data_IF_662561079139
#
_entry.id   IF_662561079139
#
_cell.length_a   1.000
_cell.length_b   1.000
_cell.length_c   1.000
_cell.angle_alpha   90.00
_cell.angle_beta   90.00
_cell.angle_gamma   90.00
#
_symmetry.space_group_name_H-M   'P 1'
#
loop_
_entity.id
_entity.type
_entity.pdbx_description
1 polymer ?
#
# COMPACT_ATOMS: atom_id res chain seq x y z
N UNK A 1 -12.07 -10.36 6.82
CA UNK A 1 -10.41 -9.32 7.00
C UNK A 1 -9.39 -10.01 6.50
N UNK A 2 -8.89 -11.09 7.24
CA UNK A 2 -7.78 -11.54 6.85
C UNK A 2 -7.61 -12.12 5.48
N UNK A 3 -8.30 -13.00 4.57
CA UNK A 3 -8.33 -13.21 3.36
C UNK A 3 -7.53 -12.12 2.33
N UNK A 4 -8.71 -10.59 2.49
CA UNK A 4 -7.97 -9.50 1.86
C UNK A 4 -6.84 -9.02 2.30
N UNK A 5 -6.34 -9.09 3.67
CA UNK A 5 -5.31 -8.39 4.41
C UNK A 5 -4.00 -9.41 3.70
N UNK A 6 -4.44 -10.81 3.58
CA UNK A 6 -3.23 -11.73 3.27
C UNK A 6 -2.87 -11.30 1.34
N UNK A 7 -4.04 -11.23 0.58
CA UNK A 7 -4.22 -10.94 -0.76
C UNK A 7 -3.33 -9.43 -0.84
N UNK A 8 -3.48 -8.36 -0.31
CA UNK A 8 -3.38 -7.52 -0.17
C UNK A 8 -1.27 -7.26 -0.04
N UNK A 9 -0.73 -8.15 0.93
CA UNK A 9 0.39 -8.37 0.94
C UNK A 9 1.27 -9.48 0.08
N UNK A 10 0.38 -10.61 -0.65
CA UNK A 10 1.03 -11.18 -1.51
C UNK A 10 0.74 -9.62 -2.70
N UNK A 11 0.43 -9.38 -3.26
CA UNK A 11 0.50 -8.23 -4.03
C UNK A 11 1.51 -7.10 -3.51
N UNK A 12 1.57 -6.68 -2.53
CA UNK A 12 2.19 -5.62 -2.28
C UNK A 12 3.94 -6.29 -2.73
N UNK A 13 4.21 -7.48 -2.30
CA UNK A 13 5.26 -8.13 -2.96
C UNK A 13 5.98 -8.35 -4.26
N UNK A 14 4.76 -8.51 -4.83
CA UNK A 14 4.85 -8.15 -6.31
C UNK A 14 4.76 -7.48 -6.72
N UNK A 15 4.17 -6.49 -7.27
CA UNK A 15 4.03 -5.18 -6.93
C UNK A 15 5.32 -3.96 -7.08
N UNK A 16 5.74 -4.55 -5.82
CA UNK A 16 7.11 -3.99 -5.58
C UNK A 16 7.82 -4.54 -6.11
N UNK A 17 8.33 -5.84 -6.63
CA UNK A 17 9.19 -6.55 -7.58
C UNK A 17 9.03 -5.68 -8.86
N UNK A 18 7.87 -5.66 -9.61
CA UNK A 18 7.77 -5.18 -10.35
C UNK A 18 7.98 -3.68 -10.91
N UNK A 19 7.94 -2.96 -9.38
CA UNK A 19 8.57 -1.42 -9.79
C UNK A 19 9.81 -1.09 -9.69
N UNK A 20 10.51 -2.68 -9.01
CA UNK A 20 11.74 -2.51 -9.04
C UNK A 20 12.84 -2.88 -10.44
N UNK A 21 12.20 -2.86 -11.06
CA UNK A 21 12.94 -3.36 -12.08
C UNK A 21 12.71 -2.02 -13.13
N UNK A 22 12.17 -1.27 -12.78
CA UNK A 22 12.39 0.00 -13.31
C UNK A 22 12.97 1.15 -12.34
N UNK A 23 12.99 1.02 -11.16
CA UNK A 23 13.71 1.80 -10.41
C UNK A 23 14.64 1.66 -9.30
N UNK A 24 16.05 0.88 -9.91
CA UNK A 24 16.99 0.01 -9.12
C UNK A 24 17.77 1.54 -8.34
N UNK A 25 17.82 0.85 -7.43
CA UNK A 25 18.98 2.15 -6.91
C UNK A 25 18.26 3.31 -6.63
N UNK A 26 16.69 3.83 -6.58
CA UNK A 26 15.97 4.60 -6.57
C UNK A 26 14.68 4.54 -5.29
N UNK A 27 14.47 5.78 -4.41
CA UNK A 27 13.35 5.46 -3.66
C UNK A 27 11.98 4.89 -4.44
N UNK A 28 11.47 3.99 -3.50
CA UNK A 28 9.79 3.39 -4.12
C UNK A 28 8.91 4.12 -2.59
N UNK A 29 7.75 4.18 -3.09
CA UNK A 29 7.01 4.43 -2.11
C UNK A 29 5.41 4.33 -2.74
N UNK A 30 4.78 3.24 -2.01
CA UNK A 30 3.19 3.00 -2.73
C UNK A 30 2.40 2.45 -1.37
N UNK A 31 1.23 2.48 -1.69
CA UNK A 31 0.48 1.94 -0.34
C UNK A 31 -0.36 1.16 -1.49
N UNK A 32 0.02 -0.70 -1.16
CA UNK A 32 -0.45 -1.42 -1.47
C UNK A 32 -2.51 -1.62 -1.37
N UNK A 33 -2.68 -1.53 -0.05
CA UNK A 33 -4.47 -1.32 0.62
C UNK A 33 -4.69 -0.94 -0.77
N UNK A 34 -4.38 0.72 -0.63
CA UNK A 34 -5.05 1.73 -1.47
C UNK A 34 -5.20 1.45 -2.91
N UNK A 35 -3.98 0.70 -3.66
CA UNK A 35 -4.30 0.35 -4.83
C UNK A 35 -5.26 -0.42 -5.28
N UNK A 36 -4.96 -2.01 -4.36
CA UNK A 36 -5.39 -3.07 -4.27
C UNK A 36 -7.40 -2.89 -4.16
N UNK A 37 -7.45 -1.85 -3.12
CA UNK A 37 -9.02 -1.11 -2.95
C UNK A 37 -9.51 -0.72 -3.89
N UNK A 38 -8.89 0.42 -4.74
CA UNK A 38 -9.11 0.97 -5.84
C UNK A 38 -9.53 0.40 -7.11
N UNK A 39 -8.56 -0.85 -7.17
CA UNK A 39 -8.66 -1.67 -8.14
C UNK A 39 -9.57 -3.02 -8.04
N UNK A 40 -10.02 -3.14 -6.78
CA UNK A 40 -11.30 -4.07 -6.74
C UNK A 40 -12.63 -2.80 -6.91
N UNK A 41 -12.46 -1.62 -6.62
CA UNK A 41 -13.50 -0.82 -7.33
C UNK A 41 -14.32 -1.30 -8.88
N UNK A 42 -12.66 -1.35 -9.24
CA UNK A 42 -12.60 -1.21 -10.77
C UNK A 42 -13.29 -2.89 -11.22
N UNK A 43 -12.92 -3.85 -10.25
CA UNK A 43 -13.06 -5.38 -10.28
C UNK A 43 -14.66 -5.99 -9.87
N UNK A 44 -15.61 -4.83 -9.74
CA UNK A 44 -16.82 -4.88 -8.98
C UNK A 44 -17.63 -5.22 -10.58
N UNK A 45 -16.92 -4.16 -11.42
CA UNK A 45 -18.04 -3.82 -12.59
C UNK A 45 -17.23 -5.13 -14.14
N UNK A 46 -16.41 -5.41 -13.57
CA UNK A 46 -15.17 -6.62 -14.06
C UNK A 46 -16.47 -7.74 -14.81
N UNK A 47 -15.97 -8.28 -15.74
CA UNK A 47 -16.48 -9.78 -16.13
C UNK A 47 -15.63 -10.32 -16.98
N UNK A 48 -15.80 -11.82 -17.46
CA UNK A 48 -15.22 -12.92 -18.25
C UNK A 48 -13.91 -11.93 -17.66
N UNK A 49 -13.18 -12.87 -18.99
CA UNK A 49 -11.58 -12.52 -19.08
C UNK A 49 -10.83 -11.48 -18.29
N UNK A 50 -11.86 -10.32 -18.31
CA UNK A 50 -11.13 -9.35 -17.72
C UNK A 50 -11.27 -9.06 -16.51
N UNK A 51 -12.98 -9.44 -15.53
CA UNK A 51 -12.18 -10.04 -14.15
C UNK A 51 -11.19 -11.02 -13.75
N UNK A 52 -11.18 -12.46 -14.53
CA UNK A 52 -10.38 -13.44 -14.07
C UNK A 52 -8.94 -13.19 -13.94
N UNK A 53 -8.59 -12.26 -14.81
CA UNK A 53 -7.02 -11.50 -14.53
C UNK A 53 -6.66 -10.54 -13.56
N UNK A 54 -7.58 -9.66 -13.30
CA UNK A 54 -7.77 -9.11 -12.26
C UNK A 54 -7.94 -9.01 -10.87
N UNK A 55 -8.65 -10.55 -10.91
CA UNK A 55 -8.36 -11.58 -9.71
C UNK A 55 -7.26 -12.48 -9.73
N UNK A 56 -6.66 -12.66 -10.44
CA UNK A 56 -5.19 -13.31 -10.20
C UNK A 56 -4.22 -12.10 -9.96
N UNK A 57 -4.06 -10.94 -10.65
CA UNK A 57 -3.40 -10.15 -10.49
C UNK A 57 -3.10 -9.44 -8.66
N UNK A 58 -4.10 -9.51 -8.53
CA UNK A 58 -4.81 -9.15 -6.98
C UNK A 58 -5.20 -10.12 -5.66
N UNK A 59 -4.65 -11.91 -6.32
CA UNK A 59 -5.08 -12.42 -5.55
C UNK A 59 -6.14 -12.73 -4.53
N UNK A 60 -7.11 -12.20 -5.52
CA UNK A 60 -8.51 -12.45 -4.85
C UNK A 60 -9.31 -13.79 -4.96
N UNK A 61 -8.85 -14.20 -5.90
CA UNK A 61 -8.53 -15.73 -5.80
C UNK A 61 -7.68 -17.01 -5.14
N UNK A 62 -8.04 -17.26 -4.13
CA UNK A 62 -7.44 -18.39 -3.45
C UNK A 62 -7.51 -20.02 -3.87
N UNK A 63 -6.83 -19.67 -5.13
CA UNK A 63 -6.92 -21.75 -5.25
C UNK A 63 -6.60 -22.20 -3.82
N UNK A 64 -7.80 -22.94 -3.37
CA UNK A 64 -7.74 -24.26 -2.58
C UNK A 64 -6.72 -24.73 -3.16
N UNK A 65 -5.94 -25.39 -2.41
CA UNK A 65 -4.65 -26.98 -2.80
C UNK A 65 -5.29 -27.64 -3.18
N UNK A 66 -5.01 -28.17 -4.40
CA UNK A 66 -5.23 -29.62 -4.64
C UNK A 66 -4.97 -30.77 -3.68
N UNK A 67 -6.07 -30.71 -2.89
CA UNK A 67 -6.02 -32.17 -2.33
C UNK A 67 -7.25 -33.13 -2.74
N UNK A 68 -6.79 -33.83 -3.41
CA UNK A 68 -7.51 -35.24 -4.73
C UNK A 68 -7.90 -35.91 -3.65
N UNK A 69 -9.18 -36.10 -3.17
CA UNK A 69 -9.86 -37.15 -2.59
C UNK A 69 -10.99 -37.09 -3.87
N UNK A 70 -10.98 -38.58 -4.87
CA UNK A 70 -12.27 -39.03 -5.13
C UNK A 70 -12.43 -39.55 -4.17
N UNK A 71 -14.05 -39.60 -4.07
CA UNK A 71 -15.40 -39.95 -4.15
C UNK A 71 -16.36 -40.75 -4.76
N UNK A 72 -16.17 -41.58 -5.09
CA UNK A 72 -16.94 -41.58 -6.49
C UNK A 72 -18.71 -42.14 -5.02
N UNK A 73 -19.66 -41.47 -5.31
CA UNK A 73 -20.99 -41.79 -4.84
C UNK A 73 -22.17 -41.20 -5.96
N UNK A 74 -23.24 -42.51 -5.73
CA UNK A 74 -23.87 -42.58 -6.64
C UNK A 74 -25.40 -41.60 -6.50
N UNK A 75 -26.54 -41.35 -7.60
CA UNK A 75 -27.21 -40.87 -7.07
C UNK A 75 -28.18 -41.23 -6.28
N UNK A 76 -29.16 -40.12 -5.83
CA UNK A 76 -30.11 -40.15 -5.32
C UNK A 76 -31.04 -38.74 -5.55
N UNK A 77 -32.28 -39.23 -5.62
CA UNK A 77 -33.36 -38.68 -6.71
C UNK A 77 -33.90 -37.03 -5.37
N UNK A 78 -34.32 -36.19 -5.82
CA UNK A 78 -35.23 -35.36 -5.38
C UNK A 78 -35.21 -34.36 -4.27
N UNK A 79 -35.07 -33.31 -4.13
CA UNK A 79 -35.80 -31.73 -3.77
C UNK A 79 -35.13 -30.35 -4.98
N UNK A 80 -36.14 -29.40 -4.64
CA UNK A 80 -35.87 -28.54 -5.99
C UNK A 80 -35.01 -27.63 -5.55
N UNK A 81 -34.22 -27.27 -6.65
CA UNK A 81 -32.59 -26.64 -6.65
C UNK A 81 -33.19 -24.98 -6.36
N UNK A 82 -32.39 -25.11 -4.87
CA UNK A 82 -32.25 -23.83 -5.00
C UNK A 82 -31.15 -23.22 -5.79
N UNK A 83 -31.21 -22.00 -6.42
CA UNK A 83 -30.19 -21.63 -7.59
C UNK A 83 -29.21 -21.71 -6.81
N UNK A 84 -27.97 -22.59 -7.26
CA UNK A 84 -26.87 -22.78 -6.83
C UNK A 84 -25.73 -21.68 -7.75
N UNK A 85 -25.48 -20.53 -6.99
CA UNK A 85 -24.93 -19.79 -7.47
C UNK A 85 -23.83 -19.72 -8.08
N UNK A 86 -23.34 -18.84 -9.16
CA UNK A 86 -21.62 -19.65 -9.73
C UNK A 86 -20.87 -19.09 -8.54
N UNK A 87 -19.61 -20.42 -8.62
CA UNK A 87 -18.66 -20.55 -7.26
C UNK A 87 -18.02 -18.69 -7.54
N UNK A 88 -17.54 -18.30 -8.49
CA UNK A 88 -16.74 -17.02 -8.99
C UNK A 88 -17.83 -15.99 -8.33
N UNK A 89 -18.90 -15.82 -8.89
CA UNK A 89 -19.79 -14.80 -8.30
C UNK A 89 -19.96 -14.53 -6.96
N UNK A 90 -19.62 -15.85 -5.74
CA UNK A 90 -19.20 -16.05 -4.69
C UNK A 90 -18.42 -15.43 -4.01
N UNK A 91 -17.48 -16.12 -4.57
CA UNK A 91 -15.85 -15.40 -3.87
C UNK A 91 -15.79 -13.91 -4.37
N UNK A 92 -16.33 -13.53 -5.68
CA UNK A 92 -16.75 -11.79 -5.63
C UNK A 92 -17.36 -11.16 -4.52
N UNK A 93 -17.97 -11.58 -3.75
CA UNK A 93 -19.09 -11.32 -2.55
C UNK A 93 -18.44 -10.75 -1.89
N UNK A 94 -17.50 -12.23 -1.85
CA UNK A 94 -16.13 -12.10 -0.09
C UNK A 94 -15.47 -11.30 -0.49
N UNK A 95 -14.82 -11.07 -1.70
CA UNK A 95 -13.76 -10.28 -1.57
C UNK A 95 -13.98 -8.49 -1.01
N UNK A 96 -15.42 -8.43 -1.78
CA UNK A 96 -15.71 -6.97 -1.90
C UNK A 96 -16.26 -6.67 -0.28
N UNK A 97 -16.98 -7.80 0.42
CA UNK A 97 -17.20 -7.40 1.91
C UNK A 97 -16.49 -7.35 2.74
N UNK A 98 -15.19 -8.44 2.76
CA UNK A 98 -13.72 -7.90 2.94
C UNK A 98 -13.31 -7.04 2.90
N UNK A 99 -13.43 -6.13 1.67
CA UNK A 99 -12.73 -4.77 1.45
C UNK A 99 -13.84 -3.22 2.49
N UNK A 100 -15.07 -3.99 2.38
CA UNK A 100 -16.03 -3.34 3.25
C UNK A 100 -15.57 -3.08 5.10
N UNK A 101 -15.22 -4.15 5.26
CA UNK A 101 -14.95 -4.83 6.65
C UNK A 101 -13.60 -3.89 6.68
N UNK A 102 -12.74 -4.34 6.12
CA UNK A 102 -11.38 -3.58 6.15
C UNK A 102 -11.19 -2.40 6.25
N UNK A 103 -11.84 -1.51 4.98
CA UNK A 103 -12.23 0.25 4.89
C UNK A 103 -13.13 0.92 6.44
N UNK A 104 -13.68 -0.12 7.15
CA UNK A 104 -14.27 0.53 8.24
C UNK A 104 -13.42 0.24 9.54
N UNK A 105 -12.36 -0.89 9.09
CA UNK A 105 -11.81 -0.70 10.32
C UNK A 105 -10.34 0.12 10.47
N UNK A 106 -10.52 0.17 9.49
CA UNK A 106 -8.79 1.25 9.19
C UNK A 106 -9.47 2.86 9.40
N UNK A 107 -10.78 3.12 8.45
CA UNK A 107 -11.20 4.54 8.61
C UNK A 107 -11.76 5.05 10.05
N UNK A 108 -11.56 4.27 10.91
CA UNK A 108 -12.74 4.60 12.42
C UNK A 108 -12.30 5.97 12.73
N UNK A 109 -13.63 6.69 12.90
CA UNK A 109 -14.06 8.37 13.37
C UNK A 109 -13.04 8.57 14.39
N UNK A 110 -12.70 7.82 15.53
CA UNK A 110 -12.10 8.04 16.74
C UNK A 110 -10.21 7.40 16.80
N UNK A 111 -9.80 6.77 15.31
CA UNK A 111 -8.71 6.57 15.47
C UNK A 111 -7.27 7.25 15.72
N UNK A 112 -6.11 7.10 16.40
CA UNK A 112 -4.86 7.83 16.93
C UNK A 112 -3.83 8.14 15.82
N UNK A 113 -4.39 7.92 14.93
CA UNK A 113 -4.00 8.37 13.21
C UNK A 113 -4.80 8.82 12.34
N UNK A 114 -4.65 9.61 11.42
CA UNK A 114 -5.29 10.19 10.35
C UNK A 114 -4.60 9.98 9.08
N UNK A 115 -5.73 8.41 8.11
CA UNK A 115 -5.38 8.52 7.07
C UNK A 115 -6.43 8.75 6.38
N UNK A 116 -6.15 9.68 5.31
CA UNK A 116 -6.85 10.66 4.27
C UNK A 116 -6.46 9.81 2.47
N UNK A 117 -7.79 9.17 2.57
CA UNK A 117 -8.09 8.34 1.07
C UNK A 117 -8.20 8.99 0.31
N UNK A 118 -8.11 9.44 -1.14
CA UNK A 118 -8.84 9.77 -2.25
C UNK A 118 -8.72 8.77 -3.07
N UNK A 119 -9.53 8.24 -3.24
CA UNK A 119 -10.14 7.02 -4.13
C UNK A 119 -11.58 7.64 -4.96
N UNK A 120 -11.71 7.32 -6.12
CA UNK A 120 -12.25 7.51 -6.91
C UNK A 120 -12.03 7.09 -8.75
N UNK A 121 -12.96 6.37 -9.01
CA UNK A 121 -13.01 5.77 -10.49
C UNK A 121 -13.69 6.90 -11.48
N UNK A 122 -13.15 7.72 -12.24
CA UNK A 122 -13.92 8.78 -13.40
C UNK A 122 -14.11 7.95 -14.79
N UNK A 123 -15.04 8.56 -15.50
CA UNK A 123 -15.44 7.74 -16.50
C UNK A 123 -16.62 8.72 -17.46
N UNK A 124 -16.22 8.88 -18.44
CA UNK A 124 -16.79 9.52 -19.74
C UNK A 124 -18.39 9.59 -19.62
N UNK A 125 -18.68 10.88 -19.78
CA UNK A 125 -20.03 11.47 -18.99
C UNK A 125 -21.01 10.61 -19.82
N UNK A 126 -20.11 10.25 -21.33
CA UNK A 126 -21.85 9.98 -21.86
C UNK A 126 -21.89 8.21 -21.98
N UNK A 127 -21.13 7.51 -20.79
CA UNK A 127 -21.42 6.10 -20.43
C UNK A 127 -22.67 6.22 -19.75
N UNK A 128 -23.78 5.12 -19.87
CA UNK A 128 -24.43 4.99 -19.35
C UNK A 128 -24.73 3.85 -17.56
N UNK A 129 -23.99 4.48 -17.18
CA UNK A 129 -23.41 3.62 -15.55
C UNK A 129 -24.86 2.70 -15.22
N UNK A 130 -24.03 1.67 -14.80
CA UNK A 130 -26.14 0.63 -14.35
C UNK A 130 -25.66 1.58 -12.41
N UNK A 131 -27.41 0.92 -12.09
CA UNK A 131 -27.95 2.04 -10.79
C UNK A 131 -26.95 1.06 -9.83
N UNK A 132 -26.91 -0.60 -10.37
CA UNK A 132 -26.92 -1.49 -9.29
C UNK A 132 -25.39 -1.21 -9.20
N UNK A 133 -24.42 -0.67 -10.00
CA UNK A 133 -22.97 -0.46 -10.28
C UNK A 133 -22.44 0.69 -8.80
N UNK A 134 -23.19 1.73 -9.24
CA UNK A 134 -23.31 2.30 -8.34
C UNK A 134 -23.81 2.46 -6.89
N UNK A 135 -24.36 1.61 -6.52
CA UNK A 135 -25.11 1.05 -5.25
C UNK A 135 -24.30 0.51 -4.59
N UNK A 136 -23.89 -0.67 -5.41
CA UNK A 136 -22.23 -1.40 -5.09
C UNK A 136 -21.10 -0.87 -4.45
N UNK A 137 -20.71 0.16 -5.61
CA UNK A 137 -19.92 1.02 -5.31
C UNK A 137 -19.73 2.03 -3.86
N UNK A 138 -20.85 2.42 -3.66
CA UNK A 138 -20.88 2.96 -2.32
C UNK A 138 -21.01 2.22 -1.51
N UNK A 139 -21.76 1.18 -1.32
CA UNK A 139 -21.80 0.18 -0.13
C UNK A 139 -20.73 -0.39 0.31
N UNK A 140 -20.01 -1.06 -0.48
CA UNK A 140 -18.48 -1.54 -0.05
C UNK A 140 -17.73 -0.81 0.03
N UNK A 141 -17.20 0.50 -0.92
CA UNK A 141 -16.09 1.61 -0.64
C UNK A 141 -16.59 2.58 -0.15
N UNK A 142 -17.74 2.81 -0.41
CA UNK A 142 -17.91 4.65 0.46
C UNK A 142 -17.31 5.54 -1.15
N UNK A 143 -17.06 5.09 -2.05
CA UNK A 143 -16.96 5.54 -3.41
C UNK A 143 -18.18 5.81 -4.34
N UNK A 144 -18.34 6.74 -4.91
CA UNK A 144 -19.15 6.53 -5.74
C UNK A 144 -18.20 7.29 -7.25
N UNK A 145 -18.54 6.15 -8.82
CA UNK A 145 -18.06 7.07 -9.68
C UNK A 145 -18.20 8.00 -10.22
N UNK A 146 -17.71 9.10 -11.10
CA UNK A 146 -17.95 10.49 -11.58
C UNK A 146 -18.24 10.56 -12.86
N UNK A 147 -19.01 10.69 -13.41
CA UNK A 147 -19.13 11.45 -15.15
C UNK A 147 -18.04 12.53 -15.30
N UNK A 148 -17.36 12.45 -15.93
CA UNK A 148 -16.48 13.88 -16.58
C UNK A 148 -16.37 13.74 -18.24
N UNK A 149 -16.49 14.98 -18.62
CA UNK A 149 -16.03 14.63 -20.31
C UNK A 149 -14.42 14.95 -20.75
N UNK A 150 -13.85 14.22 -20.81
CA UNK A 150 -12.86 13.69 -21.82
C UNK A 150 -12.78 14.05 -23.01
N UNK A 151 -14.08 13.17 -23.84
CA UNK A 151 -14.66 13.83 -25.21
C UNK A 151 -13.98 15.15 -25.54
N UNK A 152 -14.81 16.00 -25.42
CA UNK A 152 -14.72 17.59 -25.45
C UNK A 152 -14.18 18.78 -24.65
N UNK A 153 -13.77 18.56 -23.16
CA UNK A 153 -13.26 18.93 -22.78
C UNK A 153 -12.00 18.65 -21.71
N UNK A 154 -11.12 17.70 -22.35
CA UNK A 154 -10.36 16.95 -21.59
C UNK A 154 -9.30 17.99 -20.21
N UNK A 155 -9.02 19.01 -20.68
CA UNK A 155 -8.20 19.91 -19.43
C UNK A 155 -9.17 20.61 -18.69
N UNK A 156 -10.27 20.71 -18.64
CA UNK A 156 -11.82 20.88 -17.56
C UNK A 156 -11.79 19.92 -17.10
N UNK A 157 -11.29 18.51 -17.19
CA UNK A 157 -12.11 17.17 -16.46
C UNK A 157 -10.79 17.04 -15.96
N UNK A 158 -9.54 17.18 -16.14
CA UNK A 158 -7.95 16.96 -15.59
C UNK A 158 -8.34 17.95 -14.42
N UNK A 159 -8.55 19.13 -14.59
CA UNK A 159 -8.48 20.64 -13.30
C UNK A 159 -9.15 19.98 -12.40
N UNK A 160 -10.74 19.44 -12.77
CA UNK A 160 -11.92 18.94 -11.81
C UNK A 160 -11.07 17.89 -10.84
N UNK A 161 -10.38 17.10 -11.41
CA UNK A 161 -10.12 15.71 -11.10
C UNK A 161 -8.96 16.34 -9.80
N UNK A 162 -7.57 17.65 -10.47
CA UNK A 162 -6.98 17.76 -9.57
C UNK A 162 -7.40 18.19 -7.89
N UNK A 163 -8.51 19.40 -8.66
CA UNK A 163 -8.92 19.89 -7.32
C UNK A 163 -9.71 19.01 -6.26
N UNK A 164 -10.56 18.03 -6.78
CA UNK A 164 -11.18 17.06 -5.85
C UNK A 164 -10.15 16.10 -5.26
N UNK A 165 -8.50 16.05 -5.91
CA UNK A 165 -8.14 15.25 -5.33
C UNK A 165 -6.76 15.99 -3.84
N UNK A 166 -7.28 17.05 -4.35
CA UNK A 166 -6.29 18.19 -3.45
C UNK A 166 -7.48 18.79 -2.34
N UNK A 167 -8.55 18.66 -2.56
CA UNK A 167 -9.59 18.67 -1.50
C UNK A 167 -9.59 17.48 -0.28
N UNK A 168 -9.63 16.47 -1.01
CA UNK A 168 -9.46 14.91 -0.42
C UNK A 168 -8.40 14.67 0.29
N UNK A 169 -7.01 15.40 0.19
CA UNK A 169 -5.72 15.30 0.61
C UNK A 169 -5.26 16.59 1.35
N UNK A 170 -6.40 17.61 1.97
CA UNK A 170 -6.13 18.74 2.50
C UNK A 170 -5.05 19.47 1.79
N UNK A 171 -5.05 19.61 0.84
CA UNK A 171 -3.85 20.48 0.28
C UNK A 171 -2.56 19.79 -0.02
N UNK A 172 -2.06 18.08 0.41
CA UNK A 172 -0.94 17.69 0.72
C UNK A 172 -0.90 16.88 -0.71
N UNK A 173 -1.88 16.44 -1.34
CA UNK A 173 -1.34 16.08 -2.59
C UNK A 173 -1.84 16.87 -3.97
N UNK A 174 -1.50 17.72 -4.90
CA UNK A 174 -1.74 18.65 -5.90
C UNK A 174 -1.11 17.69 -7.18
N UNK A 175 -2.18 18.64 -8.24
CA UNK A 175 -1.35 17.75 -9.74
C UNK A 175 -1.17 16.48 -9.77
N UNK A 176 -2.20 15.49 -9.13
CA UNK A 176 -1.90 14.43 -9.61
C UNK A 176 -2.55 13.86 -11.17
N UNK A 177 -3.04 14.48 -11.66
CA UNK A 177 -2.93 14.08 -12.94
C UNK A 177 -2.34 15.65 -14.02
N UNK A 178 -1.25 15.24 -14.63
CA UNK A 178 -0.71 16.59 -15.86
C UNK A 178 -1.76 16.69 -16.86
N UNK A 179 -0.64 16.83 -18.01
CA UNK A 179 -1.63 17.58 -19.12
C UNK A 179 -1.36 16.44 -20.13
N UNK A 180 -0.41 15.10 -19.78
CA UNK A 180 -0.46 14.45 -21.14
C UNK A 180 -1.08 12.84 -20.56
N UNK A 181 -1.96 13.19 -19.18
CA UNK A 181 -2.50 11.76 -19.07
C UNK A 181 -3.80 11.59 -19.12
N UNK A 182 -4.76 12.49 -19.73
CA UNK A 182 -5.67 12.92 -20.09
C UNK A 182 -6.05 13.37 -21.42
N UNK A 183 -6.65 12.23 -22.20
CA UNK A 183 -6.84 12.91 -23.63
C UNK A 183 -8.24 12.82 -24.24
N UNK A 184 -8.79 13.42 -25.25
CA UNK A 184 -10.12 12.78 -25.95
C UNK A 184 -10.76 11.26 -26.05
N UNK A 185 -9.96 10.44 -26.07
CA UNK A 185 -10.15 8.98 -26.30
C UNK A 185 -10.02 8.21 -24.83
N UNK A 186 -9.63 9.20 -23.73
CA UNK A 186 -9.40 8.58 -22.29
C UNK A 186 -11.28 8.08 -22.16
N UNK A 187 -11.47 6.76 -21.72
CA UNK A 187 -12.57 6.03 -21.37
C UNK A 187 -12.96 6.17 -19.68
N UNK A 188 -11.99 5.97 -18.78
CA UNK A 188 -11.98 5.15 -17.77
C UNK A 188 -10.69 5.88 -16.86
N UNK A 189 -10.25 6.70 -16.03
CA UNK A 189 -9.23 6.93 -15.40
C UNK A 189 -9.95 6.45 -13.50
N UNK A 190 -8.70 5.86 -13.21
CA UNK A 190 -8.60 5.27 -11.80
C UNK A 190 -7.65 6.40 -10.84
N UNK A 191 -8.58 7.11 -10.02
CA UNK A 191 -7.35 7.84 -9.25
C UNK A 191 -7.66 7.31 -7.86
N UNK A 192 -5.91 7.27 -6.96
CA UNK A 192 -5.67 6.75 -6.21
C UNK A 192 -4.87 7.58 -5.31
N UNK A 193 -5.17 9.18 -4.31
CA UNK A 193 -4.32 9.39 -3.38
C UNK A 193 -4.08 9.25 -1.61
N UNK A 194 -3.07 8.88 -1.68
CA UNK A 194 -3.20 8.76 0.31
C UNK A 194 -2.54 9.24 0.68
N UNK A 195 -2.72 9.58 2.16
CA UNK A 195 -1.66 10.74 2.67
C UNK A 195 -2.42 9.79 4.22
N UNK A 196 -1.03 10.20 4.94
CA UNK A 196 -0.85 9.15 6.28
C UNK A 196 -0.38 10.33 7.03
N UNK A 197 -0.74 9.97 8.21
CA UNK A 197 -0.36 10.75 9.57
C UNK A 197 -0.37 10.36 11.15
N UNK A 198 0.04 10.07 11.56
CA UNK A 198 0.20 9.47 12.96
C UNK A 198 1.17 9.55 14.05
N UNK A 199 0.88 10.11 15.37
CA UNK A 199 2.09 10.19 16.63
C UNK A 199 2.93 8.82 16.51
N UNK A 200 3.98 8.78 16.65
CA UNK A 200 4.91 7.54 17.40
C UNK A 200 4.26 7.45 19.34
N UNK A 201 4.16 6.25 19.69
CA UNK A 201 4.04 5.55 20.61
C UNK A 201 5.02 6.25 21.81
N UNK A 202 6.30 6.16 21.25
CA UNK A 202 7.44 6.69 22.13
C UNK A 202 8.12 7.76 21.28
N UNK A 203 7.97 9.40 21.59
CA UNK A 203 8.84 10.14 20.35
C UNK A 203 10.11 10.57 20.72
N UNK A 204 10.15 10.84 18.98
CA UNK A 204 12.12 11.19 19.29
C UNK A 204 12.51 12.76 19.94
N UNK A 205 13.19 13.28 21.06
CA UNK A 205 13.37 14.44 21.14
C UNK A 205 14.05 14.95 20.38
N UNK A 206 13.71 16.32 19.75
CA UNK A 206 14.21 16.99 18.68
C UNK A 206 15.74 17.86 19.13
N UNK A 207 16.10 18.24 20.35
CA UNK A 207 16.98 17.86 20.75
C UNK A 207 18.28 17.13 20.62
N UNK A 208 17.80 15.99 20.43
CA UNK A 208 18.64 15.02 20.12
C UNK A 208 18.35 14.69 18.76
N UNK A 209 18.29 15.26 17.72
CA UNK A 209 18.23 15.48 16.39
C UNK A 209 19.60 15.68 15.67
N UNK A 210 20.97 15.03 15.13
CA UNK A 210 21.70 15.66 14.54
C UNK A 210 21.90 15.36 13.24
N UNK A 211 23.06 16.46 12.97
CA UNK A 211 23.36 16.08 11.11
C UNK A 211 24.52 14.87 11.32
N UNK A 212 24.02 13.53 10.62
CA UNK A 212 24.78 12.52 10.43
C UNK A 212 24.94 11.84 8.78
N UNK A 213 26.34 11.13 8.40
CA UNK A 213 26.37 10.88 7.40
C UNK A 213 24.92 9.65 7.26
N UNK A 214 24.58 9.73 5.84
CA UNK A 214 23.78 9.04 5.51
C UNK A 214 24.32 7.91 4.02
N UNK A 215 25.01 7.04 4.13
CA UNK A 215 25.41 6.15 3.07
C UNK A 215 24.92 5.54 2.25
N UNK A 216 24.87 6.52 1.03
CA UNK A 216 23.73 5.48 -0.31
C UNK A 216 24.49 4.77 -1.00
N UNK A 217 25.78 4.60 -0.81
CA UNK A 217 26.72 3.48 -1.56
C UNK A 217 28.11 3.31 -0.60
N UNK A 218 28.67 2.03 -0.84
CA UNK A 218 30.21 2.11 -0.18
C UNK A 218 30.87 3.31 -0.05
N UNK A 219 30.97 4.38 -1.36
CA UNK A 219 31.45 5.23 -1.25
C UNK A 219 30.81 6.92 -1.62
N UNK A 220 29.87 6.44 -1.70
CA UNK A 220 28.58 7.80 -1.38
C UNK A 220 27.89 7.91 -0.20
N UNK A 221 27.86 9.07 0.32
CA UNK A 221 27.14 9.62 1.95
C UNK A 221 26.40 11.15 1.31
N UNK A 222 25.31 10.95 2.37
CA UNK A 222 24.73 12.84 2.15
C UNK A 222 24.54 12.79 3.52
N UNK A 223 24.70 14.21 4.24
CA UNK A 223 24.20 14.52 5.30
C UNK A 223 22.62 14.94 5.26
N UNK A 224 22.15 13.97 6.34
CA UNK A 224 20.85 14.11 7.17
C UNK A 224 20.44 14.12 8.27
N UNK A 225 19.52 14.55 9.12
CA UNK A 225 18.79 15.19 10.04
C UNK A 225 18.65 13.48 10.34
N UNK A 226 19.30 13.09 11.57
CA UNK A 226 19.66 11.76 11.91
C UNK A 226 19.00 11.83 13.68
N UNK A 227 17.79 11.51 13.59
CA UNK A 227 16.97 11.67 14.82
C UNK A 227 17.48 10.39 15.70
N UNK A 228 17.59 10.82 17.18
CA UNK A 228 18.28 9.32 18.00
C UNK A 228 17.08 9.01 19.31
N UNK A 229 17.14 8.22 19.81
CA UNK A 229 16.56 7.61 21.30
C UNK A 229 16.96 6.70 21.86
N UNK A 230 17.55 6.46 23.19
CA UNK A 230 16.92 4.85 23.79
C UNK A 230 15.57 4.66 24.53
N UNK A 231 15.45 3.01 23.72
CA UNK A 231 14.30 2.66 24.25
C UNK A 231 14.52 1.31 23.98
N UNK A 232 13.03 0.47 24.77
CA UNK A 232 12.54 -1.11 24.34
C UNK A 232 11.71 -0.80 23.15
N UNK A 233 12.69 -1.94 22.35
CA UNK A 233 11.40 -2.13 21.23
C UNK A 233 11.43 -3.51 20.65
N UNK A 234 10.43 -4.27 19.66
CA UNK A 234 10.43 -5.53 19.41
C UNK A 234 11.60 -5.36 18.38
N UNK A 235 12.57 -6.90 18.40
CA UNK A 235 13.41 -6.29 17.38
C UNK A 235 14.00 -7.88 16.71
N UNK A 236 14.52 -8.10 15.49
CA UNK A 236 14.45 -9.38 14.90
C UNK A 236 15.82 -9.24 14.83
N UNK A 237 16.89 -9.73 14.96
CA UNK A 237 18.15 -10.42 14.17
C UNK A 237 18.14 -11.45 13.09
N UNK A 238 18.40 -11.24 11.87
CA UNK A 238 18.34 -12.18 11.21
C UNK A 238 19.85 -12.69 9.92
N UNK A 239 20.22 -13.60 10.97
CA UNK A 239 22.02 -14.12 10.50
C UNK A 239 21.75 -14.38 9.02
N UNK A 240 20.96 -15.48 8.92
CA UNK A 240 20.86 -15.99 7.51
C UNK A 240 20.68 -15.10 6.52
N UNK A 241 19.92 -13.77 6.32
CA UNK A 241 19.93 -12.88 5.50
C UNK A 241 20.88 -11.86 5.72
N UNK A 242 21.46 -11.86 6.78
CA UNK A 242 22.26 -10.56 7.49
C UNK A 242 21.21 -9.20 7.49
N UNK A 243 20.62 -9.25 8.00
CA UNK A 243 19.05 -8.15 8.27
C UNK A 243 19.02 -7.81 9.73
N UNK A 244 18.51 -6.56 10.09
CA UNK A 244 17.83 -6.62 11.36
C UNK A 244 16.29 -5.68 11.06
N UNK A 245 15.51 -6.16 12.04
CA UNK A 245 14.14 -5.70 11.55
C UNK A 245 13.63 -4.79 13.06
N UNK A 246 13.29 -4.19 12.96
CA UNK A 246 12.56 -3.18 14.58
C UNK A 246 10.98 -3.01 14.00
N UNK A 247 9.86 -2.92 14.99
CA UNK A 247 8.94 -2.62 15.14
C UNK A 247 8.83 -1.31 15.74
N UNK A 248 8.69 -0.15 15.18
CA UNK A 248 8.10 0.80 16.08
C UNK A 248 6.77 1.26 16.00
N UNK A 249 6.14 1.10 17.15
CA UNK A 249 4.52 1.27 17.14
C UNK A 249 4.18 3.13 16.75
N UNK A 250 3.21 3.12 16.56
CA UNK A 250 2.06 4.34 17.09
C UNK A 250 1.55 3.94 18.08
N UNK A 251 0.80 5.62 18.85
CA UNK A 251 -0.07 5.41 19.41
C UNK A 251 -1.58 4.71 19.72
N UNK A 252 -1.31 4.26 20.92
CA UNK A 252 -2.15 2.73 20.97
C UNK A 252 -2.36 1.53 20.50
N UNK A 253 -1.12 1.26 19.37
CA UNK A 253 -0.41 0.24 18.74
C UNK A 253 -1.18 -0.16 17.75
N UNK A 254 -2.35 0.72 17.18
CA UNK A 254 -3.31 0.66 16.40
C UNK A 254 -2.12 0.40 14.79
N UNK A 255 -1.67 0.98 14.68
CA UNK A 255 -0.18 0.63 13.84
C UNK A 255 1.02 0.86 14.10
N UNK A 256 2.02 0.10 13.11
CA UNK A 256 3.56 -0.12 13.32
C UNK A 256 4.32 0.36 12.30
N UNK A 257 5.29 0.95 12.35
CA UNK A 257 6.19 0.83 11.28
C UNK A 257 7.12 0.05 11.62
N UNK A 258 7.69 -1.15 10.42
CA UNK A 258 8.32 -1.58 10.95
C UNK A 258 9.69 -1.77 9.54
N UNK A 259 11.30 -1.28 10.31
CA UNK A 259 12.32 -1.22 9.25
C UNK A 259 12.96 -2.24 9.05
N UNK A 260 13.19 -2.42 7.81
CA UNK A 260 14.60 -4.10 7.50
C UNK A 260 15.57 -3.24 7.18
N UNK A 261 16.57 -3.61 7.82
CA UNK A 261 18.03 -2.52 7.69
C UNK A 261 19.19 -4.05 7.21
N UNK A 262 19.37 -4.17 6.47
CA UNK A 262 20.66 -5.16 5.84
C UNK A 262 21.91 -4.46 6.68
N UNK A 263 22.16 -5.39 7.12
CA UNK A 263 23.73 -4.88 8.53
C UNK A 263 24.98 -4.51 7.71
N UNK A 264 24.91 -4.52 6.64
CA UNK A 264 26.17 -3.36 5.85
C UNK A 264 25.49 -3.26 4.52
N UNK A 265 26.14 -2.08 3.57
CA UNK A 265 26.09 -2.36 1.77
C UNK A 265 27.27 -3.05 1.87
N UNK A 266 26.47 -4.05 1.44
CA UNK A 266 27.88 -5.47 0.71
C UNK A 266 28.04 -5.59 -0.30
N UNK A 267 26.55 -5.21 -0.95
CA UNK A 267 27.05 -5.30 -2.84
C UNK A 267 27.17 -3.53 -3.61
N UNK A 268 27.11 -3.50 -4.77
CA UNK A 268 27.53 -2.37 -5.69
C UNK A 268 26.47 -1.14 -5.53
N UNK A 269 25.42 -1.49 -4.76
CA UNK A 269 24.27 -0.72 -5.03
C UNK A 269 23.80 0.00 -3.76
N UNK A 270 22.83 -0.70 -2.71
CA UNK A 270 22.12 -0.25 -1.80
C UNK A 270 22.24 -1.20 -0.36
N UNK A 271 22.67 -2.63 -0.39
CA UNK A 271 22.50 -3.73 0.34
C UNK A 271 21.65 -4.28 0.56
N UNK A 272 20.52 -3.55 -0.13
CA UNK A 272 19.38 -4.90 -0.04
C UNK A 272 19.03 -6.04 -1.51
N UNK A 273 20.03 -6.21 -2.19
CA UNK A 273 19.88 -6.75 -3.24
C UNK A 273 19.21 -8.63 -2.88
N UNK A 274 20.07 -8.71 -1.70
CA UNK A 274 19.94 -9.98 -1.16
C UNK A 274 17.99 -10.45 -0.68
N UNK A 275 18.05 -9.05 0.28
CA UNK A 275 16.63 -8.88 1.12
C UNK A 275 15.70 -9.20 -0.17
N UNK A 276 15.64 -7.93 -0.74
CA UNK A 276 14.56 -7.96 -2.16
C UNK A 276 14.39 -9.48 -2.82
N UNK A 277 15.08 -10.21 -2.90
CA UNK A 277 16.07 -11.73 -3.87
C UNK A 277 14.42 -12.45 -3.15
N UNK A 278 14.72 -12.39 -1.70
CA UNK A 278 14.30 -13.33 -0.45
C UNK A 278 12.97 -13.00 -0.11
N UNK A 279 12.61 -12.03 -0.33
CA UNK A 279 11.85 -11.13 0.76
C UNK A 279 9.92 -11.98 -0.35
N UNK A 280 9.40 -12.47 0.74
CA UNK A 280 8.24 -12.98 0.33
C UNK A 280 7.17 -12.22 1.49
N UNK A 281 5.99 -13.18 0.74
CA UNK A 281 4.62 -12.20 1.98
C UNK A 281 4.69 -13.03 3.51
N UNK A 282 5.04 -14.93 2.76
CA UNK A 282 4.50 -15.48 3.85
C UNK A 282 5.89 -15.37 4.97
N UNK A 283 7.04 -15.12 4.48
CA UNK A 283 7.91 -14.74 5.42
C UNK A 283 8.23 -13.27 6.03
N UNK A 284 7.45 -12.64 5.57
CA UNK A 284 7.41 -11.07 6.15
C UNK A 284 6.19 -11.16 7.19
N UNK A 285 4.91 -12.19 7.13
CA UNK A 285 4.23 -12.08 8.02
C UNK A 285 4.55 -13.03 9.77
N UNK A 286 5.79 -14.08 8.83
CA UNK A 286 6.41 -15.26 9.60
C UNK A 286 7.05 -14.28 10.72
N UNK A 287 8.22 -12.87 10.05
CA UNK A 287 9.13 -12.49 10.59
C UNK A 287 8.01 -11.35 11.93
N UNK A 288 7.04 -10.70 11.24
CA UNK A 288 6.37 -9.96 12.10
C UNK A 288 5.57 -9.96 13.29
N UNK A 289 5.26 -11.75 13.43
CA UNK A 289 4.20 -12.13 14.05
C UNK A 289 4.33 -13.13 15.20
N UNK A 290 6.30 -13.47 14.90
CA UNK A 290 6.61 -14.71 15.86
C UNK A 290 7.82 -14.75 16.26
N UNK A 291 8.73 -13.61 15.70
CA UNK A 291 10.28 -13.83 16.04
C UNK A 291 10.61 -12.73 16.15
N UNK A 292 9.86 -11.33 16.63
CA UNK A 292 10.63 -10.15 17.62
C UNK A 292 10.46 -10.50 18.91
N UNK A 293 11.66 -9.92 19.48
CA UNK A 293 12.08 -9.81 20.58
C UNK A 293 12.26 -8.58 21.53
N UNK A 294 11.33 -8.33 22.48
CA UNK A 294 11.81 -6.73 22.80
C UNK A 294 12.98 -6.87 23.26
N UNK A 295 14.09 -5.86 23.25
CA UNK A 295 15.29 -5.19 23.50
C UNK A 295 15.57 -3.85 23.57
N UNK A 296 16.66 -3.31 24.34
CA UNK A 296 16.93 -2.20 24.66
C UNK A 296 17.88 -1.77 23.22
N UNK A 297 17.16 -0.70 22.66
CA UNK A 297 17.72 -0.44 21.27
C UNK A 297 18.54 1.18 21.62
N UNK A 298 19.42 1.29 21.20
CA UNK A 298 19.99 2.88 20.38
C UNK A 298 19.71 2.98 19.08
N UNK A 299 18.42 4.15 18.80
CA UNK A 299 17.92 3.95 17.58
C UNK A 299 17.94 4.99 16.72
N UNK A 300 19.01 5.02 16.05
CA UNK A 300 19.08 6.27 15.14
C UNK A 300 18.38 6.13 13.73
N UNK A 301 17.63 7.13 13.54
CA UNK A 301 16.61 6.51 12.49
C UNK A 301 16.30 8.21 11.22
N UNK A 302 16.56 8.50 9.83
CA UNK A 302 16.93 9.73 9.35
C UNK A 302 15.47 10.24 9.79
N UNK A 303 15.02 11.18 9.52
CA UNK A 303 14.11 12.62 9.38
C UNK A 303 14.18 12.59 7.57
N UNK A 304 12.77 11.70 7.08
CA UNK A 304 12.91 12.16 5.51
C UNK A 304 11.78 12.66 4.98
N UNK A 305 10.69 12.56 4.06
CA UNK A 305 10.09 13.06 3.22
C UNK A 305 10.03 11.93 1.57
N UNK A 306 9.23 11.11 1.53
CA UNK A 306 8.93 10.99 0.20
C UNK A 306 7.37 11.25 -0.12
N UNK A 307 7.45 11.49 -1.91
CA UNK A 307 6.51 11.72 -2.28
C UNK A 307 6.38 10.85 -3.58
N UNK A 308 5.61 9.67 -4.26
CA UNK A 308 5.94 9.08 -4.99
C UNK A 308 4.54 9.32 -5.99
N UNK A 309 4.87 9.13 -7.60
CA UNK A 309 3.62 9.23 -7.93
C UNK A 309 3.76 8.25 -9.00
N UNK A 310 2.99 7.21 -9.52
CA UNK A 310 3.07 6.46 -10.58
C UNK A 310 2.34 6.33 -11.33
N UNK A 311 2.28 5.82 -12.63
CA UNK A 311 1.33 5.33 -13.69
C UNK A 311 1.27 4.15 -13.28
N UNK A 312 0.44 3.03 -13.12
CA UNK A 312 -0.05 1.57 -12.90
C UNK A 312 0.21 0.98 -14.03
N UNK A 313 -0.40 1.79 -15.58
CA UNK A 313 -1.05 0.92 -16.22
C UNK A 313 0.26 0.10 -17.03
N UNK A 314 1.35 0.39 -17.46
CA UNK A 314 2.10 -0.55 -17.77
C UNK A 314 2.45 -1.68 -16.37
N UNK A 315 2.74 -1.17 -15.46
CA UNK A 315 3.15 -2.24 -14.65
C UNK A 315 2.03 -3.29 -14.49
N UNK A 316 0.35 -2.88 -14.41
CA UNK A 316 -0.10 -3.94 -14.19
C UNK A 316 -0.41 -4.72 -15.51
N UNK A 317 -0.86 -3.95 -16.69
CA UNK A 317 -0.30 -5.12 -18.00
C UNK A 317 0.76 -5.81 -17.74
N UNK A 318 1.66 -5.83 -17.40
CA UNK A 318 3.28 -6.52 -17.65
C UNK A 318 2.51 -7.61 -16.54
N UNK A 319 1.77 -7.30 -15.33
CA UNK A 319 1.74 -8.42 -14.15
C UNK A 319 0.68 -9.72 -14.69
N UNK A 320 -0.03 -9.31 -15.59
CA UNK A 320 -1.24 -10.56 -16.34
C UNK A 320 -2.46 -9.62 -16.42
N UNK A 321 -2.45 -8.58 -16.01
CA UNK A 321 -4.09 -7.83 -16.26
C UNK A 321 -3.78 -7.11 -17.96
N UNK A 322 -4.09 -7.77 -18.70
CA UNK A 322 -3.76 -7.01 -20.11
C UNK A 322 -5.48 -6.83 -20.79
N UNK A 323 -6.29 -7.65 -20.17
CA UNK A 323 -7.36 -7.22 -21.10
C UNK A 323 -7.92 -6.23 -20.40
N UNK A 324 -8.33 -5.71 -19.38
CA UNK A 324 -9.20 -4.61 -18.49
C UNK A 324 -8.33 -3.18 -19.44
N UNK A 325 -6.97 -3.19 -20.30
CA UNK A 325 -6.78 -2.03 -21.09
C UNK A 325 -6.65 -2.13 -22.08
N UNK A 326 -7.48 -2.98 -22.64
CA UNK A 326 -7.79 -3.71 -24.11
C UNK A 326 -8.81 -2.52 -24.54
N UNK A 327 -9.01 -3.05 -25.72
CA UNK A 327 -10.35 -2.65 -26.69
C UNK A 327 -11.95 -4.49 -26.00
N UNK A 328 -10.87 -5.51 -25.91
CA UNK A 328 -11.76 -6.66 -25.63
C UNK A 328 -12.06 -6.71 -23.81
N UNK A 329 -11.46 -5.53 -23.06
CA UNK A 329 -12.01 -5.20 -21.80
C UNK A 329 -13.65 -5.19 -21.88
N UNK A 330 -14.25 -6.09 -20.34
CA UNK A 330 -15.43 -6.41 -20.51
C UNK A 330 -15.59 -6.00 -18.99
N UNK A 331 -16.39 -4.81 -19.22
CA UNK A 331 -16.69 -3.67 -18.11
C UNK A 331 -18.15 -3.90 -17.99
N UNK A 332 -19.08 -5.14 -18.92
CA UNK A 332 -20.57 -4.41 -18.76
C UNK A 332 -21.18 -4.71 -17.63
N UNK A 333 -20.20 -4.97 -16.10
CA UNK A 333 -21.02 -4.70 -15.17
C UNK A 333 -21.11 -3.67 -14.89
N UNK A 334 -20.08 -2.54 -15.32
CA UNK A 334 -20.48 -0.83 -14.99
C UNK A 334 -21.20 -0.02 -15.98
N UNK A 335 -21.31 -0.31 -16.93
CA UNK A 335 -22.12 0.13 -17.96
C UNK A 335 -22.95 -0.54 -19.03
N UNK A 336 -23.44 0.05 -19.48
CA UNK A 336 -24.52 -0.83 -20.96
C UNK A 336 -23.96 -0.18 -22.34
N UNK A 337 -23.73 -0.96 -22.88
CA UNK A 337 -23.65 -0.80 -24.42
C UNK A 337 -22.79 -0.26 -24.94
N UNK A 338 -21.01 -0.24 -24.01
CA UNK A 338 -20.12 0.77 -24.32
C UNK A 338 -18.98 0.03 -24.14
N UNK A 339 -17.84 0.57 -25.01
CA UNK A 339 -16.93 -0.28 -24.87
C UNK A 339 -15.81 0.72 -23.68
N UNK A 340 -15.90 -0.24 -22.80
CA UNK A 340 -14.72 0.75 -21.27
C UNK A 340 -13.94 0.27 -21.55
N UNK A 341 -13.12 0.80 -21.19
CA UNK A 341 -11.43 0.18 -21.03
C UNK A 341 -10.92 1.28 -19.88
N UNK A 342 -9.46 0.79 -19.21
CA UNK A 342 -8.69 1.21 -18.03
C UNK A 342 -8.29 2.40 -18.89
N UNK A 343 -8.08 3.17 -18.92
CA UNK A 343 -7.10 4.21 -19.74
C UNK A 343 -5.75 4.48 -18.80
N UNK A 344 -5.97 4.88 -17.59
CA UNK A 344 -4.49 5.49 -16.47
C UNK A 344 -4.77 4.45 -15.33
N UNK A 345 -4.42 4.46 -14.53
CA UNK A 345 -4.67 4.22 -12.84
C UNK A 345 -3.18 5.15 -12.51
N UNK A 346 -3.64 5.74 -11.96
CA UNK A 346 -2.73 6.82 -11.58
C UNK A 346 -2.69 6.52 -9.54
N UNK A 347 -1.63 6.57 -9.58
CA UNK A 347 -1.46 6.49 -7.86
C UNK A 347 -0.38 7.61 -7.06
N UNK A 348 -0.64 8.12 -6.40
CA UNK A 348 0.17 8.96 -6.03
C UNK A 348 0.25 8.98 -3.84
N UNK A 349 1.01 8.49 -3.35
CA UNK A 349 1.50 8.68 -1.79
C UNK A 349 2.47 9.81 -1.58
N UNK A 350 1.95 10.27 -0.16
CA UNK A 350 2.97 10.67 0.55
C UNK A 350 3.62 10.45 1.74
N UNK A 351 4.48 10.39 2.62
CA UNK A 351 4.92 10.12 4.02
C UNK A 351 6.24 11.20 4.31
N UNK A 352 5.97 11.66 5.44
CA UNK A 352 7.35 12.31 6.04
C UNK A 352 7.43 12.04 7.57
N UNK A 353 8.35 11.56 7.95
CA UNK A 353 8.78 11.03 9.23
C UNK A 353 9.61 11.90 9.81
N UNK A 354 9.13 12.54 11.15
CA UNK A 354 10.06 13.30 11.90
C UNK A 354 9.99 12.68 13.36
N UNK A 355 10.39 13.62 14.75
CA UNK A 355 10.39 12.87 16.07
C UNK A 355 8.97 12.68 16.63
N UNK A 356 8.20 13.20 16.12
CA UNK A 356 6.50 13.07 16.73
C UNK A 356 6.27 11.46 15.89
N UNK A 357 6.29 11.18 14.46
CA UNK A 357 5.51 10.69 14.01
C UNK A 357 6.07 10.72 12.63
N UNK A 358 4.92 9.85 12.06
CA UNK A 358 4.09 10.48 10.55
C UNK A 358 3.84 11.78 10.56
N UNK A 359 4.31 12.64 9.95
CA UNK A 359 3.77 14.28 10.11
C UNK A 359 3.20 14.57 10.82
N UNK A 360 4.01 15.68 11.68
CA UNK A 360 3.53 17.04 12.48
C UNK A 360 3.80 18.27 12.34
N UNK A 361 3.73 19.25 12.88
CA UNK A 361 4.14 19.96 13.28
C UNK A 361 3.77 20.62 14.72
N UNK A 362 4.79 21.50 15.18
CA UNK A 362 4.25 22.64 16.82
C UNK A 362 4.69 21.47 18.25
N UNK A 363 5.81 22.18 18.37
CA UNK A 363 6.37 21.20 19.30
C UNK A 363 5.87 21.28 20.72
N UNK A 364 5.84 19.81 21.55
CA UNK A 364 5.69 19.50 22.65
C UNK A 364 6.93 19.05 23.69
N UNK A 365 7.66 19.84 24.62
CA UNK A 365 8.71 18.70 25.43
C UNK A 365 8.34 17.69 26.43
N UNK A 366 8.89 16.39 26.70
CA UNK A 366 8.41 15.59 27.32
C UNK A 366 9.70 15.57 28.16
N UNK A 367 9.79 15.60 29.54
CA UNK A 367 10.97 15.42 30.29
C UNK A 367 11.48 14.26 30.58
N UNK A 368 12.87 13.65 30.31
CA UNK A 368 13.23 12.08 30.51
C UNK A 368 13.72 12.20 32.14
N UNK A 369 13.28 10.89 33.16
CA UNK A 369 13.81 10.31 34.00
C UNK A 369 14.94 9.78 33.70
N UNK A 370 16.15 9.83 34.14
CA UNK A 370 17.41 9.09 33.81
C UNK A 370 17.79 8.30 35.18
N UNK A 371 17.32 6.81 35.06
CA UNK A 371 17.60 6.04 36.30
C UNK A 371 19.15 5.22 35.71
N UNK A 372 19.90 4.99 36.70
CA UNK A 372 21.54 4.63 36.45
C UNK A 372 21.89 3.05 36.94
N UNK A 373 21.43 2.38 35.97
CA UNK A 373 22.52 1.41 35.67
C UNK A 373 23.05 0.88 34.48
N UNK A 374 24.41 0.30 34.54
CA UNK A 374 25.05 0.37 33.25
C UNK A 374 24.29 -0.86 32.96
N UNK A 375 23.60 -0.85 31.52
CA UNK A 375 23.05 -1.71 30.86
C UNK A 375 24.11 -2.84 29.89
N UNK A 376 24.67 -3.76 30.09
CA UNK A 376 25.94 -4.11 29.52
C UNK A 376 25.60 -4.56 27.83
N UNK A 377 23.87 -4.73 27.41
CA UNK A 377 23.87 -5.13 26.19
C UNK A 377 22.66 -3.94 25.70
N UNK A 378 23.41 -2.76 25.29
CA UNK A 378 22.77 -2.38 24.55
C UNK A 378 22.79 -2.55 22.87
N UNK A 379 21.67 -3.22 21.95
CA UNK A 379 21.57 -2.78 20.25
C UNK A 379 21.83 -1.45 19.89
N UNK A 380 22.59 -1.31 19.00
CA UNK A 380 23.01 -0.67 18.37
C UNK A 380 22.11 -0.66 16.68
N UNK A 381 21.07 0.15 16.44
CA UNK A 381 20.08 0.19 15.61
C UNK A 381 20.62 1.28 14.83
N UNK A 382 21.26 1.18 13.61
CA UNK A 382 21.42 2.85 13.44
C UNK A 382 21.22 2.98 11.95
N UNK A 383 19.89 3.56 11.23
CA UNK A 383 19.44 3.43 10.16
C UNK A 383 20.45 4.30 9.18
N UNK A 384 21.66 4.50 8.68
CA UNK A 384 22.34 5.06 7.99
C UNK A 384 22.66 5.02 6.83
N UNK A 385 21.67 4.05 5.81
CA UNK A 385 21.93 3.32 4.59
C UNK A 385 20.71 3.15 4.37
N UNK A 386 20.59 1.95 2.77
CA UNK A 386 19.11 2.16 2.16
C UNK A 386 19.00 0.65 3.12
N UNK A 387 17.19 1.20 3.49
CA UNK A 387 16.43 0.12 4.33
C UNK A 387 15.15 0.19 3.39
N UNK A 388 14.27 -1.12 3.88
CA UNK A 388 12.78 -1.52 3.47
C UNK A 388 12.15 -0.71 5.11
N UNK A 389 10.86 -0.06 4.23
CA UNK A 389 10.33 -0.31 5.67
C UNK A 389 8.83 -0.22 5.07
N UNK A 390 7.80 -0.31 5.94
CA UNK A 390 6.22 -0.74 5.90
C UNK A 390 5.32 -0.31 6.87
N UNK A 391 4.05 -0.24 6.68
CA UNK A 391 3.53 0.14 8.04
C UNK A 391 2.29 -0.42 8.01
N UNK A 392 2.24 -1.18 8.97
CA UNK A 392 1.00 -2.25 9.38
C UNK A 392 0.16 -2.04 9.89
N UNK A 393 -1.03 -1.95 9.47
CA UNK A 393 -2.39 -2.16 10.08
C UNK A 393 -2.39 -3.35 11.37
N UNK A 394 -2.03 -3.36 12.89
CA UNK A 394 -1.91 -4.79 13.60
C UNK A 394 -2.90 -5.35 13.88
N UNK A 395 -4.10 -4.99 13.80
CA UNK A 395 -5.10 -5.74 14.16
C UNK A 395 -5.58 -6.41 12.92
N UNK A 396 -5.61 -5.94 11.64
CA UNK A 396 -5.74 -6.80 10.54
C UNK A 396 -4.84 -7.06 9.38
N UNK A 397 -3.25 -6.90 10.05
CA UNK A 397 -2.57 -6.92 9.45
C UNK A 397 -2.09 -6.57 8.24
N UNK A 398 -2.86 -5.64 7.71
CA UNK A 398 -2.39 -5.35 6.28
C UNK A 398 -1.62 -4.05 6.17
N UNK A 399 -0.88 -4.31 5.07
CA UNK A 399 0.19 -3.69 4.61
C UNK A 399 -0.30 -2.22 3.96
N UNK A 400 -0.56 -1.28 4.78
CA UNK A 400 -0.95 0.16 4.61
C UNK A 400 0.34 1.43 3.22
N UNK A 401 1.13 0.62 3.70
CA UNK A 401 2.45 1.42 2.97
C UNK A 401 3.47 0.42 2.63
N UNK A 402 4.33 0.60 1.76
CA UNK A 402 5.40 0.09 1.58
C UNK A 402 6.46 0.70 1.00
N UNK A 403 7.75 0.57 1.47
CA UNK A 403 8.76 1.45 0.34
C UNK A 403 9.95 1.18 0.95
N UNK A 404 11.12 1.83 0.00
CA UNK A 404 12.45 1.66 -0.18
C UNK A 404 12.57 3.14 -0.10
N UNK A 405 13.90 2.95 0.73
CA UNK A 405 14.39 4.79 1.08
C UNK A 405 16.08 4.42 0.67
N UNK A 406 16.50 4.82 -0.28
CA UNK A 406 17.80 4.62 -1.06
C UNK A 406 18.55 5.86 -1.07
N UNK A 407 17.75 7.21 -0.92
CA UNK A 407 18.23 8.50 -1.15
C UNK A 407 17.70 9.57 -0.27
N UNK A 408 17.56 10.56 0.75
CA UNK A 408 17.23 11.38 1.29
C UNK A 408 16.78 12.52 0.20
N UNK A 409 15.82 13.10 -0.12
CA UNK A 409 15.68 14.38 -1.06
C UNK A 409 16.54 15.93 -1.14
N UNK A 410 16.71 16.19 -1.99
CA UNK A 410 17.78 17.37 -1.85
C UNK A 410 17.35 18.32 -1.30
#
# INVERSE_FOLDING_TARGET
>A
MELVSTSVGKFTIDFFNKLNESKKGKNIFFSPWSISSALALTYLGAKGNTAREMAEVLYFTQTSGAEGSSSVARPSRGRPKRRKMDPEHKQAEDIHSGFKELLTVINKPRSTYSLRSAKRIYVEKTFPLLPRYIQLSKNYYKGEPQKVNFKTAPEQARKEINAWVEKQTEGKIKNLLSSEDVRSLTSLILVNAIYFKADWEVKFQANNTQVQPFRLSKNKTKPVKMMYMRHTFPVLIMETMNFKMIELPYVQHELSMFILLPDDIKDSTTGLEQLERELTYEKLSEWTDSKMTETLVDLYLPKFKMEERYDLSDNLISMGMRTAFSNNADFSGMAEDVDIRISKVLHKSFVAVDEKGTEAAAATAVIIIHTSLPVDHVLKFKVDHPFHFFIRHNKSKSILFFGRFCSPLE
#
